data_IF_091251624231
#
_entry.id   IF_091251624231
#
_cell.length_a   1.000
_cell.length_b   1.000
_cell.length_c   1.000
_cell.angle_alpha   90.00
_cell.angle_beta   90.00
_cell.angle_gamma   90.00
#
_symmetry.space_group_name_H-M   'P 1'
#
loop_
_entity.id
_entity.type
_entity.pdbx_description
1 polymer ?
#
# COMPACT_ATOMS: atom_id res chain seq x y z
N UNK A 1 -53.00 18.82 -17.91
CA UNK A 1 -52.88 17.53 -18.50
C UNK A 1 -51.20 17.80 -18.73
N UNK A 2 -50.27 17.92 -18.41
CA UNK A 2 -49.40 17.51 -19.06
C UNK A 2 -48.21 16.25 -18.22
N UNK A 3 -47.91 15.44 -19.53
CA UNK A 3 -46.98 14.58 -20.19
C UNK A 3 -45.85 13.74 -18.82
N UNK A 4 -45.53 12.41 -18.67
CA UNK A 4 -44.60 11.99 -18.17
C UNK A 4 -43.00 12.39 -18.79
N UNK A 5 -42.43 12.76 -17.09
CA UNK A 5 -40.87 11.83 -17.80
C UNK A 5 -40.19 11.00 -16.73
N UNK A 6 -40.19 10.02 -16.33
CA UNK A 6 -39.14 9.18 -15.80
C UNK A 6 -37.37 9.63 -15.82
N UNK A 7 -37.10 10.38 -15.46
CA UNK A 7 -35.35 10.49 -14.25
C UNK A 7 -34.89 9.82 -13.36
N UNK A 8 -35.03 8.52 -13.57
CA UNK A 8 -34.09 7.95 -12.31
C UNK A 8 -32.72 8.24 -12.23
N UNK A 9 -32.74 9.55 -11.03
CA UNK A 9 -30.95 9.52 -11.01
C UNK A 9 -30.55 9.83 -9.38
N UNK A 10 -29.85 8.77 -8.76
CA UNK A 10 -29.09 8.86 -7.64
C UNK A 10 -29.20 8.13 -6.39
N UNK A 11 -29.55 6.71 -6.19
CA UNK A 11 -29.41 6.85 -4.48
C UNK A 11 -28.38 7.49 -4.06
N UNK A 12 -28.44 8.43 -3.07
CA UNK A 12 -27.30 9.04 -2.18
C UNK A 12 -26.21 7.92 -1.79
N UNK A 13 -25.17 7.84 -2.48
CA UNK A 13 -24.32 6.90 -1.85
C UNK A 13 -23.71 7.69 0.08
N UNK A 14 -24.59 6.77 0.40
CA UNK A 14 -24.40 6.96 1.97
C UNK A 14 -23.01 7.05 2.50
N UNK A 15 -22.20 7.95 2.94
CA UNK A 15 -20.52 7.78 3.44
C UNK A 15 -20.95 7.61 4.79
N UNK A 16 -20.86 6.47 5.00
CA UNK A 16 -21.08 6.07 6.58
C UNK A 16 -19.92 7.09 7.68
N UNK A 17 -20.64 7.92 8.09
CA UNK A 17 -20.00 8.28 9.43
C UNK A 17 -20.45 7.27 10.78
N UNK A 18 -19.09 6.89 11.39
CA UNK A 18 -19.64 6.29 12.17
C UNK A 18 -20.86 5.76 13.00
N UNK A 19 -21.02 4.13 12.72
CA UNK A 19 -21.62 3.59 14.01
C UNK A 19 -22.10 2.13 13.12
N UNK A 20 -21.64 1.16 14.35
CA UNK A 20 -22.02 -0.10 14.48
C UNK A 20 -21.69 -1.36 13.36
N UNK A 21 -20.31 -2.05 13.19
CA UNK A 21 -20.48 -3.56 13.02
C UNK A 21 -20.30 -4.33 11.87
N UNK A 22 -19.36 -4.99 11.43
CA UNK A 22 -19.19 -6.11 10.31
C UNK A 22 -19.33 -5.16 9.04
N UNK A 23 -18.47 -5.43 8.29
CA UNK A 23 -18.04 -5.93 6.82
C UNK A 23 -16.71 -5.77 6.40
N UNK A 24 -15.77 -6.11 5.79
CA UNK A 24 -14.63 -5.91 5.71
C UNK A 24 -15.18 -4.54 4.17
N UNK A 25 -14.64 -3.93 4.74
CA UNK A 25 -14.85 -2.65 3.56
C UNK A 25 -13.59 -1.85 2.73
N UNK A 26 -14.00 -2.37 1.78
CA UNK A 26 -12.74 -2.06 0.62
C UNK A 26 -13.24 -0.34 0.36
N UNK A 27 -12.20 0.34 1.06
CA UNK A 27 -12.26 2.02 -0.03
C UNK A 27 -11.27 1.74 -1.05
N UNK A 28 -12.04 2.58 -1.79
CA UNK A 28 -11.57 2.99 -2.83
C UNK A 28 -10.75 4.46 -3.52
N UNK A 29 -9.89 4.44 -4.23
CA UNK A 29 -8.81 5.44 -4.34
C UNK A 29 -9.26 6.61 -4.90
N UNK A 30 -10.23 7.04 -4.72
CA UNK A 30 -10.69 8.45 -4.99
C UNK A 30 -10.83 8.92 -4.20
N UNK A 31 -9.86 9.81 -3.47
CA UNK A 31 -9.57 11.73 -3.00
C UNK A 31 -8.83 11.74 -2.44
N UNK A 32 -8.06 12.71 -2.51
CA UNK A 32 -6.90 13.30 -2.07
C UNK A 32 -7.22 13.00 -0.40
N UNK A 33 -6.70 12.11 0.26
CA UNK A 33 -6.48 11.71 1.41
C UNK A 33 -5.03 12.57 2.35
N UNK A 34 -5.36 13.62 3.25
CA UNK A 34 -4.32 13.74 3.97
C UNK A 34 -3.92 12.99 5.70
N UNK A 35 -4.98 11.84 5.46
CA UNK A 35 -4.45 11.39 6.98
C UNK A 35 -6.04 9.93 6.53
N UNK A 36 -5.65 8.99 6.29
CA UNK A 36 -6.86 7.83 6.70
C UNK A 36 -6.48 7.14 8.29
N UNK A 37 -6.97 7.35 9.29
CA UNK A 37 -7.42 6.76 10.26
C UNK A 37 -8.31 5.71 10.38
N UNK A 38 -7.69 4.51 10.41
CA UNK A 38 -9.15 3.42 10.82
C UNK A 38 -9.67 2.43 9.89
N UNK A 39 -9.13 1.42 9.85
CA UNK A 39 -8.88 -0.03 9.67
C UNK A 39 -9.84 -0.04 11.29
N UNK A 40 -10.98 -0.40 11.60
CA UNK A 40 -11.67 -1.16 12.52
C UNK A 40 -11.44 -2.23 13.16
N UNK A 41 -11.92 -2.93 14.16
CA UNK A 41 -11.67 -4.54 14.06
C UNK A 41 -12.03 -5.27 12.75
N UNK A 42 -11.14 -5.94 12.58
CA UNK A 42 -11.67 -6.71 11.19
C UNK A 42 -10.13 -7.07 10.29
N UNK A 43 -10.33 -7.37 9.29
CA UNK A 43 -9.25 -7.76 7.98
C UNK A 43 -9.85 -6.74 6.98
N UNK A 44 -8.98 -5.72 6.84
CA UNK A 44 -9.40 -4.65 6.10
C UNK A 44 -8.67 -4.61 4.78
N UNK A 45 -8.83 -3.70 3.64
CA UNK A 45 -7.98 -3.88 2.50
C UNK A 45 -8.16 -2.15 2.19
N UNK A 46 -7.09 -1.42 2.70
CA UNK A 46 -6.33 -0.11 2.82
C UNK A 46 -5.46 -0.19 1.14
N UNK A 47 -6.14 1.49 0.47
CA UNK A 47 -5.52 1.86 -0.45
C UNK A 47 -5.04 3.21 0.26
N UNK A 48 -3.44 4.02 0.08
CA UNK A 48 -3.42 5.33 -0.18
C UNK A 48 -3.51 5.55 -1.65
N UNK A 49 -3.37 5.76 -2.45
CA UNK A 49 -3.95 6.40 -4.25
C UNK A 49 -2.83 6.88 -4.16
N UNK A 50 -3.08 8.17 -4.73
CA UNK A 50 -2.31 9.22 -5.11
C UNK A 50 -2.10 10.52 -3.69
N UNK A 51 -1.38 10.78 -3.12
CA UNK A 51 -0.76 11.37 -2.69
C UNK A 51 0.02 10.68 -1.77
N UNK A 52 0.43 11.48 -0.27
CA UNK A 52 0.96 11.48 0.72
C UNK A 52 0.11 11.05 1.72
N UNK A 53 -0.12 9.47 1.59
CA UNK A 53 -0.80 9.36 2.40
C UNK A 53 -0.81 8.85 4.03
N UNK A 54 -1.14 8.58 5.29
CA UNK A 54 -0.99 7.88 5.88
C UNK A 54 -2.28 6.61 6.47
N UNK A 55 -1.36 5.31 6.55
CA UNK A 55 -2.41 4.40 6.59
C UNK A 55 -2.53 3.29 7.81
N UNK A 56 -3.49 3.21 8.26
CA UNK A 56 -3.34 2.55 9.54
C UNK A 56 -4.12 1.31 9.71
N UNK A 57 -4.22 -0.01 9.85
CA UNK A 57 -4.74 -0.83 9.92
C UNK A 57 -6.08 -1.33 11.11
N UNK A 58 -5.05 -0.93 12.48
CA UNK A 58 -6.23 -1.32 13.48
C UNK A 58 -5.57 -2.96 13.86
N UNK A 59 -6.85 -3.41 14.52
CA UNK A 59 -6.73 -4.86 14.74
C UNK A 59 -7.70 -5.69 13.63
N UNK A 60 -6.72 -6.86 13.60
CA UNK A 60 -6.48 -7.82 12.60
C UNK A 60 -6.01 -8.22 11.20
N UNK A 61 -6.32 -9.01 10.82
CA UNK A 61 -4.85 -9.43 9.04
C UNK A 61 -5.35 -8.11 8.23
N UNK A 62 -5.00 -7.57 8.16
CA UNK A 62 -4.81 -5.97 6.98
C UNK A 62 -3.89 -6.30 5.94
N UNK A 63 -4.40 -5.77 4.99
CA UNK A 63 -3.58 -5.63 3.82
C UNK A 63 -3.65 -4.06 3.27
N UNK A 64 -2.50 -3.52 3.20
CA UNK A 64 -2.03 -2.50 2.47
C UNK A 64 -1.63 -2.36 1.15
N UNK A 65 -2.21 -1.85 0.42
CA UNK A 65 -2.14 -2.08 -1.02
C UNK A 65 -1.33 -1.20 -1.32
N UNK A 66 0.01 -1.08 -2.20
CA UNK A 66 0.70 -0.22 -2.70
C UNK A 66 0.22 -0.67 -4.62
N UNK A 67 -0.26 0.77 -5.18
CA UNK A 67 -0.50 0.54 -6.31
C UNK A 67 -0.11 2.12 -7.27
N UNK A 68 0.51 2.57 -6.54
CA UNK A 68 0.48 4.22 -7.10
C UNK A 68 1.79 4.31 -7.76
N UNK A 69 1.23 5.17 -9.16
CA UNK A 69 2.79 5.04 -10.29
C UNK A 69 4.25 5.84 -9.26
N UNK A 70 5.00 4.41 -9.62
CA UNK A 70 6.59 5.17 -9.49
C UNK A 70 7.07 6.27 -10.15
N UNK A 71 7.48 7.23 -9.46
CA UNK A 71 8.36 8.01 -10.42
C UNK A 71 10.18 7.91 -10.16
N UNK A 72 10.99 8.45 -10.91
CA UNK A 72 12.16 9.02 -10.12
C UNK A 72 12.34 9.87 -9.73
N UNK A 73 11.54 10.97 -10.07
CA UNK A 73 11.71 11.99 -9.39
C UNK A 73 11.47 12.55 -7.94
N UNK A 74 12.56 12.80 -7.40
CA UNK A 74 12.18 12.74 -6.05
C UNK A 74 11.23 13.51 -5.62
N UNK A 75 10.50 14.92 -6.15
CA UNK A 75 9.85 15.67 -5.67
C UNK A 75 8.20 14.94 -6.26
N UNK A 76 8.17 14.18 -6.86
CA UNK A 76 6.68 13.79 -7.30
C UNK A 76 6.70 12.46 -5.93
N UNK A 77 7.89 11.04 -6.30
CA UNK A 77 7.73 9.97 -5.17
C UNK A 77 7.28 10.90 -3.88
N UNK A 78 8.42 11.99 -3.51
CA UNK A 78 8.03 12.41 -1.91
C UNK A 78 6.15 12.73 -1.89
N UNK A 79 5.83 13.32 -2.86
CA UNK A 79 4.13 13.59 -2.82
C UNK A 79 3.47 12.42 -2.84
N UNK A 80 4.11 11.12 -3.14
CA UNK A 80 3.22 9.91 -3.58
C UNK A 80 3.64 9.13 -1.99
N UNK A 81 4.47 9.54 -1.17
CA UNK A 81 5.18 8.39 -0.25
C UNK A 81 4.30 8.11 0.84
N UNK A 82 3.23 7.04 1.12
CA UNK A 82 2.40 6.46 1.97
C UNK A 82 3.74 6.25 2.86
N UNK A 83 2.55 6.26 4.68
CA UNK A 83 3.34 5.90 5.61
C UNK A 83 1.95 5.07 6.34
N UNK A 84 2.61 4.28 6.27
CA UNK A 84 1.76 2.79 6.85
C UNK A 84 1.87 3.01 8.70
N UNK A 85 1.23 2.88 9.64
CA UNK A 85 1.85 3.23 10.94
C UNK A 85 1.88 2.30 12.03
N UNK A 86 1.08 1.23 12.01
CA UNK A 86 0.72 -0.11 12.67
C UNK A 86 1.16 -1.51 12.27
N UNK A 87 1.48 -1.66 11.19
CA UNK A 87 1.77 -2.52 10.60
C UNK A 87 2.38 -3.51 11.44
N UNK A 88 1.55 -5.09 11.58
CA UNK A 88 1.77 -5.71 12.30
C UNK A 88 2.65 -6.94 11.54
N UNK A 89 3.87 -7.44 11.58
CA UNK A 89 4.77 -8.58 10.95
C UNK A 89 3.62 -9.75 10.58
N UNK A 90 3.12 -9.90 12.28
CA UNK A 90 2.37 -11.34 12.33
C UNK A 90 1.17 -11.75 11.63
N UNK A 91 0.42 -10.23 11.32
CA UNK A 91 -1.01 -10.27 10.75
C UNK A 91 -1.08 -9.78 9.90
N UNK A 92 -0.45 -8.61 8.96
CA UNK A 92 -0.59 -7.99 7.80
C UNK A 92 -0.14 -8.26 6.87
N UNK A 93 -0.01 -8.08 5.90
CA UNK A 93 0.86 -7.55 4.43
C UNK A 93 0.55 -7.09 3.69
N UNK A 94 1.68 -6.72 2.61
CA UNK A 94 1.79 -5.42 1.92
C UNK A 94 1.66 -6.32 0.42
N UNK A 95 0.23 -5.76 0.15
CA UNK A 95 0.31 -5.88 -1.51
C UNK A 95 0.49 -5.05 -2.77
N UNK A 96 1.64 -5.61 -3.65
CA UNK A 96 2.08 -4.90 -4.82
C UNK A 96 1.68 -5.00 -6.10
N UNK A 97 1.21 -3.95 -6.45
CA UNK A 97 0.30 -4.29 -7.55
C UNK A 97 1.10 -4.64 -8.63
N UNK A 98 1.07 -5.64 -9.14
CA UNK A 98 2.20 -6.21 -10.56
C UNK A 98 2.34 -5.13 -11.81
N UNK A 99 1.35 -4.06 -12.00
CA UNK A 99 1.37 -3.56 -12.76
C UNK A 99 2.10 -2.13 -12.81
N UNK A 100 2.60 -1.67 -11.36
CA UNK A 100 3.32 -0.90 -10.58
C UNK A 100 4.45 -1.49 -10.71
N UNK A 101 4.53 -2.38 -10.35
CA UNK A 101 6.12 -3.12 -9.63
C UNK A 101 6.22 -4.36 -10.94
N UNK A 102 6.57 -3.66 -11.86
CA UNK A 102 6.83 -4.55 -13.25
C UNK A 102 8.01 -5.60 -13.17
N UNK A 103 9.19 -5.28 -12.51
CA UNK A 103 9.87 -6.37 -12.24
C UNK A 103 10.27 -7.47 -11.27
N UNK A 104 9.20 -7.67 -10.91
CA UNK A 104 8.95 -8.78 -9.64
C UNK A 104 8.79 -9.70 -10.57
N UNK A 105 9.09 -10.86 -10.14
CA UNK A 105 8.98 -11.96 -11.12
C UNK A 105 7.53 -12.39 -11.13
N UNK A 106 7.16 -12.65 -10.54
CA UNK A 106 5.13 -13.25 -10.35
C UNK A 106 4.37 -12.97 -9.16
N UNK A 107 2.94 -12.93 -9.75
CA UNK A 107 2.01 -13.22 -8.74
C UNK A 107 2.11 -13.75 -7.54
N UNK A 108 1.57 -13.96 -6.67
CA UNK A 108 1.70 -13.93 -5.26
C UNK A 108 2.87 -13.43 -4.02
N UNK A 109 3.20 -14.39 -3.08
CA UNK A 109 4.45 -13.92 -2.21
C UNK A 109 5.72 -13.92 -2.81
N UNK A 110 5.92 -12.77 -2.58
CA UNK A 110 7.07 -12.13 -2.95
C UNK A 110 8.06 -13.28 -2.65
N UNK A 111 9.31 -13.60 -3.69
CA UNK A 111 10.13 -14.69 -3.26
C UNK A 111 11.44 -14.18 -2.13
N UNK A 112 12.19 -15.30 -1.66
CA UNK A 112 12.96 -14.85 -0.73
C UNK A 112 13.95 -14.33 -1.07
N UNK A 113 14.88 -14.45 -2.00
CA UNK A 113 15.75 -13.70 -2.98
C UNK A 113 15.15 -12.51 -3.54
N UNK A 114 13.59 -12.13 -3.44
CA UNK A 114 13.26 -10.39 -4.33
C UNK A 114 13.14 -9.59 -2.98
N UNK A 115 13.87 -10.22 -1.69
CA UNK A 115 13.22 -9.19 -0.49
C UNK A 115 14.89 -9.16 0.59
N UNK A 116 15.42 -8.09 0.83
CA UNK A 116 16.19 -7.75 1.32
C UNK A 116 15.58 -6.46 2.39
N UNK A 117 16.71 -7.07 3.74
CA UNK A 117 16.62 -6.02 4.98
C UNK A 117 17.78 -5.59 4.95
N UNK A 118 17.78 -3.91 4.35
CA UNK A 118 19.10 -3.18 4.86
C UNK A 118 18.72 -1.17 3.83
N UNK A 119 19.61 -1.68 3.31
CA UNK A 119 20.10 0.32 3.15
C UNK A 119 19.61 0.48 1.46
N UNK A 120 19.71 -0.77 1.14
CA UNK A 120 19.84 -0.64 -0.44
C UNK A 120 19.63 -2.33 -1.01
N UNK A 121 19.77 -2.40 -1.91
CA UNK A 121 19.60 -3.55 -2.48
C UNK A 121 21.15 -4.42 -2.68
N UNK A 122 21.09 -5.64 -2.02
CA UNK A 122 22.46 -6.32 -2.12
C UNK A 122 22.41 -7.57 -2.68
N UNK A 123 21.89 -8.08 -3.97
CA UNK A 123 22.06 -8.69 -4.87
C UNK A 123 21.37 -8.21 -6.03
N UNK A 124 20.94 -8.68 -7.24
CA UNK A 124 20.77 -8.63 -8.33
C UNK A 124 19.38 -9.02 -8.59
N UNK A 125 19.01 -9.47 -6.83
CA UNK A 125 17.38 -10.39 -7.36
C UNK A 125 16.49 -9.42 -6.54
N UNK A 126 16.91 -8.79 -5.67
CA UNK A 126 16.51 -7.49 -4.63
C UNK A 126 15.29 -6.71 -4.83
N UNK A 127 14.37 -6.90 -5.64
CA UNK A 127 13.61 -5.70 -5.86
C UNK A 127 12.53 -4.88 -4.81
N UNK A 128 12.08 -5.71 -3.75
CA UNK A 128 11.42 -5.49 -2.27
C UNK A 128 12.98 -4.52 -0.66
N UNK A 129 12.81 -3.39 -1.09
CA UNK A 129 13.99 -3.80 0.30
C UNK A 129 13.89 -2.66 1.83
N UNK A 130 13.58 -3.16 2.93
CA UNK A 130 13.11 -2.73 3.68
C UNK A 130 14.33 -2.23 4.84
N UNK A 131 14.47 -0.93 5.03
CA UNK A 131 15.27 0.00 5.96
C UNK A 131 14.65 -0.04 7.84
N UNK A 132 15.62 -0.97 8.28
CA UNK A 132 15.07 -1.53 9.33
C UNK A 132 15.36 0.09 10.37
N UNK A 133 16.33 0.70 9.89
CA UNK A 133 16.49 1.92 11.13
C UNK A 133 15.75 2.59 10.45
N UNK A 134 15.44 3.44 9.44
CA UNK A 134 14.51 4.36 8.83
C UNK A 134 13.37 4.05 8.84
N UNK A 135 12.74 2.67 8.57
CA UNK A 135 11.45 2.37 8.36
C UNK A 135 11.17 2.48 6.82
N UNK A 136 11.56 2.86 6.10
CA UNK A 136 11.90 3.08 4.60
C UNK A 136 11.85 2.07 3.89
N UNK A 137 10.51 1.72 3.12
CA UNK A 137 10.53 0.77 2.09
C UNK A 137 10.60 1.06 0.72
N UNK A 138 11.66 0.02 0.04
CA UNK A 138 12.00 0.73 -1.19
C UNK A 138 11.48 -0.61 -1.98
N UNK A 139 11.69 0.22 -3.32
CA UNK A 139 11.74 -1.17 -4.59
C UNK A 139 12.94 -0.34 -5.46
N UNK A 140 13.58 -1.44 -5.89
CA UNK A 140 14.74 -1.41 -6.83
C UNK A 140 14.26 -2.08 -7.89
N UNK A 141 13.93 -1.38 -8.88
CA UNK A 141 13.56 -2.09 -10.52
C UNK A 141 14.83 -2.86 -11.24
N UNK A 142 16.13 -2.98 -10.90
CA UNK A 142 16.97 -3.33 -11.25
C UNK A 142 18.06 -4.70 -10.18
N UNK A 143 17.41 -4.13 -8.97
CA UNK A 143 17.55 -5.29 -8.29
C UNK A 143 18.86 -5.02 -7.48
N UNK A 144 19.81 -5.01 -8.10
CA UNK A 144 20.74 -5.30 -7.68
C UNK A 144 21.89 -3.71 -7.20
N UNK A 145 21.12 -2.42 -6.77
CA UNK A 145 21.41 -2.11 -6.22
C UNK A 145 22.58 -0.76 -6.78
N UNK A 146 22.48 -1.28 -8.23
CA UNK A 146 23.30 -0.25 -8.97
C UNK A 146 22.43 0.98 -9.61
N UNK A 147 21.01 0.97 -9.48
CA UNK A 147 20.51 2.06 -9.85
C UNK A 147 19.73 2.74 -8.64
N UNK A 148 19.29 3.96 -9.07
CA UNK A 148 18.27 4.51 -7.60
C UNK A 148 17.17 3.07 -7.42
N UNK A 149 17.05 2.96 -6.31
CA UNK A 149 15.73 2.37 -5.71
C UNK A 149 14.82 3.62 -5.75
N UNK A 150 13.55 3.45 -5.53
CA UNK A 150 12.14 4.17 -5.51
C UNK A 150 11.65 3.79 -3.85
N UNK A 151 11.69 4.89 -2.93
CA UNK A 151 11.01 4.35 -1.72
C UNK A 151 9.60 4.77 -1.79
N UNK A 152 8.90 3.78 -1.76
CA UNK A 152 7.45 3.21 -2.16
C UNK A 152 6.49 3.22 -0.57
N UNK A 153 7.09 3.40 0.39
CA UNK A 153 6.32 3.37 1.74
C UNK A 153 7.69 4.23 2.78
N UNK A 154 7.04 4.38 4.06
CA UNK A 154 7.26 4.28 5.39
C UNK A 154 6.81 3.41 6.32
N UNK A 155 7.22 2.61 6.82
CA UNK A 155 6.60 1.88 8.24
C UNK A 155 7.37 2.39 9.57
N UNK A 156 6.91 1.45 10.44
CA UNK A 156 7.41 1.68 11.70
C UNK A 156 8.75 0.88 11.78
N UNK A 157 9.84 1.14 12.53
CA UNK A 157 11.34 1.03 12.72
C UNK A 157 11.67 -0.32 13.22
N UNK A 158 12.45 -1.26 13.08
CA UNK A 158 12.91 -2.27 13.68
C UNK A 158 11.80 -3.86 13.42
N UNK A 159 10.70 -3.59 12.08
CA UNK A 159 10.24 -4.66 11.65
C UNK A 159 11.17 -5.65 11.48
N UNK A 160 10.66 -6.68 12.00
CA UNK A 160 11.50 -7.84 11.98
C UNK A 160 10.79 -8.52 10.36
N UNK A 161 10.48 -8.22 8.90
CA UNK A 161 9.49 -7.84 7.94
C UNK A 161 10.58 -9.23 6.67
N UNK A 162 9.47 -10.15 6.75
CA UNK A 162 10.16 -11.05 5.64
C UNK A 162 9.60 -11.25 4.54
N UNK A 163 10.49 -12.01 3.73
CA UNK A 163 9.63 -11.72 2.11
C UNK A 163 7.90 -12.66 2.16
N UNK A 164 7.50 -12.96 3.36
CA UNK A 164 5.92 -13.43 3.03
C UNK A 164 5.43 -11.98 3.88
N UNK A 165 5.64 -11.06 3.83
CA UNK A 165 4.59 -10.32 4.58
C UNK A 165 4.43 -9.24 3.21
N UNK A 166 4.74 -9.94 1.94
CA UNK A 166 4.62 -9.20 0.99
C UNK A 166 4.21 -10.27 -0.35
N UNK A 167 3.44 -9.58 -0.89
CA UNK A 167 2.07 -10.10 -2.32
C UNK A 167 2.05 -9.27 -3.21
N UNK A 168 2.43 -10.12 -4.31
CA UNK A 168 2.59 -9.14 -6.37
C UNK A 168 0.90 -9.72 -6.28
N UNK A 169 -0.16 -8.43 -6.91
CA UNK A 169 -1.15 -8.88 -6.99
C UNK A 169 -1.49 -8.64 -8.29
#
# INVERSE_FOLDING_TARGET
MPSRRHHSRSRAQSVLTGSKARLATTFSPACRATTYSGGEAGNDRLYGGAGKDTLEGGDGQDIFVLDTKLSKSAKVNKANQDRIVDFSVTDDTIHLKKSVFTKMAKKGVVKKGEFYQGVKAHDRDDHVIYNRKTGALYYDADGSGSQAQIQIATLSKNLKMTYKDFFVT
#
